data_IF_601380784365
#
_entry.id   IF_601380784365
#
_cell.length_a   1.000
_cell.length_b   1.000
_cell.length_c   1.000
_cell.angle_alpha   90.00
_cell.angle_beta   90.00
_cell.angle_gamma   90.00
#
_symmetry.space_group_name_H-M   'P 1'
#
loop_
_entity.id
_entity.type
_entity.pdbx_description
1 polymer ?
#
# COMPACT_ATOMS: atom_id res chain seq x y z
N UNK A 1 3.45 20.94 10.13
CA UNK A 1 2.91 21.41 11.11
C UNK A 1 1.01 20.92 10.63
N UNK A 2 0.50 20.66 9.70
CA UNK A 2 -0.36 20.50 9.49
C UNK A 2 -1.54 19.61 10.40
N UNK A 3 -1.56 19.54 11.11
CA UNK A 3 -2.30 18.78 11.83
C UNK A 3 -4.30 19.09 11.84
N UNK A 4 -4.24 20.76 11.32
CA UNK A 4 -5.73 21.29 12.25
C UNK A 4 -6.41 20.94 10.49
N UNK A 5 -6.12 20.37 9.02
CA UNK A 5 -7.03 20.95 8.39
C UNK A 5 -7.84 19.53 8.09
N UNK A 6 -7.79 18.31 8.82
CA UNK A 6 -8.24 17.39 8.76
C UNK A 6 -9.27 17.09 10.05
N UNK A 7 -8.97 18.13 10.95
CA UNK A 7 -10.59 17.90 11.67
C UNK A 7 -11.64 18.61 11.39
N UNK A 8 -11.92 19.77 10.62
CA UNK A 8 -12.90 20.51 9.88
C UNK A 8 -13.66 20.17 9.03
N UNK A 9 -13.42 18.90 8.59
CA UNK A 9 -14.33 18.57 7.35
C UNK A 9 -15.31 17.75 7.74
N UNK A 10 -15.50 17.05 9.25
CA UNK A 10 -16.18 16.30 9.90
C UNK A 10 -17.32 16.30 11.15
N UNK A 11 -17.39 18.02 10.74
CA UNK A 11 -18.58 18.63 12.01
C UNK A 11 -19.48 19.12 10.86
N UNK A 12 -19.81 19.67 9.27
CA UNK A 12 -20.94 20.43 8.80
C UNK A 12 -21.65 18.82 7.89
N UNK A 13 -21.55 18.05 8.38
CA UNK A 13 -22.21 16.87 7.64
C UNK A 13 -23.26 16.38 8.19
N UNK A 14 -23.92 17.04 9.00
CA UNK A 14 -25.11 17.01 9.64
C UNK A 14 -26.12 18.02 10.25
N UNK A 15 -26.38 18.71 9.41
CA UNK A 15 -27.18 19.97 8.89
C UNK A 15 -28.01 20.41 7.65
N UNK A 16 -27.52 19.64 6.94
CA UNK A 16 -28.17 19.97 5.08
C UNK A 16 -28.80 18.58 4.60
N UNK A 17 -29.39 17.76 5.18
CA UNK A 17 -30.36 16.55 4.79
C UNK A 17 -31.61 16.76 5.29
N UNK A 18 -32.05 17.41 6.26
CA UNK A 18 -33.46 17.55 6.64
C UNK A 18 -34.40 19.37 6.54
N UNK A 19 -34.52 19.81 5.40
CA UNK A 19 -35.16 20.71 4.66
C UNK A 19 -36.43 19.90 3.46
N UNK A 20 -36.69 18.61 3.56
CA UNK A 20 -37.86 18.25 2.09
C UNK A 20 -39.01 19.00 2.88
N UNK A 21 -39.02 20.05 1.71
CA UNK A 21 -40.95 20.32 2.31
C UNK A 21 -40.68 21.90 2.80
N UNK A 22 -40.89 22.92 2.33
CA UNK A 22 -42.32 24.07 2.03
C UNK A 22 -41.73 25.33 1.37
N UNK A 23 -42.25 25.37 -0.13
CA UNK A 23 -42.05 26.54 -0.65
C UNK A 23 -43.73 27.33 -0.31
N UNK A 24 -43.36 27.69 1.11
CA UNK A 24 -44.49 28.81 1.83
C UNK A 24 -43.31 30.42 1.30
N UNK A 25 -43.65 30.96 -0.09
CA UNK A 25 -43.82 32.04 -0.45
C UNK A 25 -44.82 32.57 0.36
N UNK A 26 -44.57 33.26 1.84
CA UNK A 26 -44.99 33.99 2.34
C UNK A 26 -44.86 35.37 1.09
N UNK A 27 -46.26 36.42 1.49
CA UNK A 27 -46.10 37.52 0.46
C UNK A 27 -45.15 38.76 1.15
N UNK A 28 -43.92 38.29 1.18
CA UNK A 28 -43.03 39.61 1.34
C UNK A 28 -43.57 39.70 0.06
N UNK A 29 -42.71 41.19 -0.25
CA UNK A 29 -42.12 41.88 -1.09
C UNK A 29 -41.32 41.64 -1.69
N UNK A 30 -40.97 41.69 -3.18
CA UNK A 30 -39.27 41.16 -3.14
C UNK A 30 -38.29 42.32 -3.66
N UNK A 31 -37.65 43.06 -2.81
CA UNK A 31 -37.03 43.92 -2.59
C UNK A 31 -35.41 43.57 -3.92
N UNK A 32 -34.96 45.03 -4.64
CA UNK A 32 -34.07 45.04 -5.14
C UNK A 32 -32.69 44.84 -3.97
N UNK A 33 -32.69 44.36 -3.03
CA UNK A 33 -31.74 45.12 -1.70
C UNK A 33 -31.31 43.03 -1.99
N UNK A 34 -32.96 42.63 -2.28
CA UNK A 34 -32.81 40.79 -2.30
C UNK A 34 -32.79 39.95 -3.43
N UNK A 35 -32.65 40.69 -4.56
CA UNK A 35 -31.53 40.58 -5.57
C UNK A 35 -30.57 40.70 -6.05
N UNK A 36 -29.82 41.78 -5.25
CA UNK A 36 -28.87 41.87 -5.17
C UNK A 36 -28.05 40.75 -4.43
N UNK A 37 -28.44 40.39 -2.86
CA UNK A 37 -27.97 39.51 -1.70
C UNK A 37 -28.02 38.23 -2.55
N UNK A 38 -28.84 37.59 -3.28
CA UNK A 38 -29.35 36.37 -4.02
C UNK A 38 -28.40 36.64 -5.30
N UNK A 39 -27.81 37.39 -5.80
CA UNK A 39 -26.74 37.57 -6.52
C UNK A 39 -25.31 37.39 -6.28
N UNK A 40 -25.15 37.57 -5.11
CA UNK A 40 -23.66 37.74 -4.19
C UNK A 40 -23.38 36.23 -3.89
N UNK A 41 -24.60 35.46 -3.32
CA UNK A 41 -24.71 33.83 -2.97
C UNK A 41 -24.65 32.93 -4.09
N UNK A 42 -25.32 33.39 -5.27
CA UNK A 42 -24.84 32.78 -6.51
C UNK A 42 -23.77 32.66 -7.12
N UNK A 43 -23.19 33.81 -7.17
CA UNK A 43 -21.79 34.04 -7.65
C UNK A 43 -20.91 33.42 -6.59
N UNK A 44 -21.27 33.68 -5.21
CA UNK A 44 -19.97 32.46 -4.11
C UNK A 44 -20.21 31.22 -4.56
N UNK A 45 -21.32 31.07 -4.62
CA UNK A 45 -21.72 29.34 -5.18
C UNK A 45 -21.15 29.03 -6.29
N UNK A 46 -20.95 29.41 -7.11
CA UNK A 46 -20.30 29.30 -8.16
C UNK A 46 -18.96 29.32 -8.39
N UNK A 47 -17.95 30.31 -7.15
CA UNK A 47 -17.17 30.47 -7.31
C UNK A 47 -16.39 28.73 -6.06
N UNK A 48 -16.92 28.60 -5.09
CA UNK A 48 -17.17 27.31 -4.30
C UNK A 48 -16.82 25.94 -5.64
N UNK A 49 -18.26 25.77 -6.15
CA UNK A 49 -18.36 24.66 -7.34
C UNK A 49 -17.19 24.80 -8.35
N UNK A 50 -16.51 25.60 -8.88
CA UNK A 50 -15.77 26.18 -9.77
C UNK A 50 -14.39 25.40 -8.91
N UNK A 51 -13.85 25.91 -7.68
CA UNK A 51 -12.81 26.02 -6.76
C UNK A 51 -13.31 23.98 -6.35
N UNK A 52 -14.10 23.30 -6.28
CA UNK A 52 -14.23 22.44 -6.27
C UNK A 52 -14.13 21.32 -7.52
N UNK A 53 -14.17 21.97 -8.23
CA UNK A 53 -14.05 21.12 -9.47
C UNK A 53 -12.71 21.12 -10.19
N UNK A 54 -11.59 22.61 -10.06
CA UNK A 54 -10.27 22.16 -10.16
C UNK A 54 -9.81 21.36 -8.94
N UNK A 55 -10.07 21.62 -7.47
CA UNK A 55 -9.47 20.73 -6.30
C UNK A 55 -9.25 18.91 -7.03
N UNK A 56 -10.42 18.85 -7.53
CA UNK A 56 -11.18 17.10 -7.94
C UNK A 56 -10.30 17.01 -9.08
N UNK A 57 -9.96 17.91 -10.50
CA UNK A 57 -9.12 17.85 -11.42
C UNK A 57 -7.54 17.65 -10.61
N UNK A 58 -6.97 18.26 -9.90
CA UNK A 58 -5.60 17.93 -9.44
C UNK A 58 -5.79 16.80 -8.70
N UNK A 59 -6.58 16.61 -7.79
CA UNK A 59 -6.81 15.38 -7.34
C UNK A 59 -6.50 13.82 -8.07
N UNK A 60 -7.35 14.20 -9.59
CA UNK A 60 -7.53 13.10 -10.71
C UNK A 60 -6.00 13.02 -11.37
N UNK A 61 -5.16 14.01 -11.24
CA UNK A 61 -3.66 13.75 -11.77
C UNK A 61 -2.77 13.48 -10.37
N UNK A 62 -2.90 13.82 -9.23
CA UNK A 62 -2.29 13.01 -8.57
C UNK A 62 -2.65 11.55 -7.88
N UNK A 63 -4.25 11.28 -8.22
CA UNK A 63 -4.03 9.76 -8.90
C UNK A 63 -3.50 9.04 -9.73
N UNK A 64 -3.45 9.76 -10.62
CA UNK A 64 -2.31 8.83 -12.08
C UNK A 64 -1.07 8.55 -11.54
N UNK A 65 -0.37 9.74 -10.92
CA UNK A 65 1.16 9.69 -10.15
C UNK A 65 1.00 8.40 -9.42
N UNK A 66 0.00 8.61 -8.20
CA UNK A 66 -0.11 7.60 -6.98
C UNK A 66 -0.20 6.34 -7.57
N UNK A 67 -1.01 6.32 -8.60
CA UNK A 67 -1.34 4.51 -9.01
C UNK A 67 -0.31 4.20 -9.71
N UNK A 68 0.61 4.70 -10.54
CA UNK A 68 1.72 4.32 -11.09
C UNK A 68 3.12 4.15 -9.93
N UNK A 69 2.70 4.94 -9.36
CA UNK A 69 3.42 4.75 -7.39
C UNK A 69 3.30 3.14 -6.32
N UNK A 70 2.06 2.95 -6.89
CA UNK A 70 1.82 1.99 -6.33
C UNK A 70 1.89 0.63 -7.51
N UNK A 71 1.72 0.81 -8.41
CA UNK A 71 2.20 -0.44 -9.55
C UNK A 71 3.61 -0.51 -9.27
N UNK A 72 4.59 0.48 -9.39
CA UNK A 72 6.51 0.27 -8.90
C UNK A 72 6.30 -0.41 -7.70
N UNK A 73 5.64 -0.33 -6.74
CA UNK A 73 5.56 -0.88 -5.28
C UNK A 73 5.18 -2.10 -5.36
N UNK A 74 4.28 -2.35 -6.31
CA UNK A 74 3.67 -4.25 -6.26
C UNK A 74 4.67 -4.83 -7.05
N UNK A 75 5.44 -4.44 -8.43
CA UNK A 75 6.37 -4.95 -9.05
C UNK A 75 7.73 -5.48 -8.26
N UNK A 76 8.12 -4.20 -7.42
CA UNK A 76 9.06 -4.33 -6.14
C UNK A 76 8.46 -5.27 -5.35
N UNK A 77 7.41 -5.68 -4.50
CA UNK A 77 6.79 -6.71 -3.89
C UNK A 77 6.90 -8.09 -4.56
N UNK A 78 6.63 -8.23 -5.86
CA UNK A 78 6.95 -9.61 -6.50
C UNK A 78 8.14 -9.56 -6.45
N UNK A 79 8.74 -9.04 -7.06
CA UNK A 79 10.72 -9.21 -7.55
C UNK A 79 11.17 -9.74 -5.80
N UNK A 80 11.00 -9.18 -5.41
CA UNK A 80 11.27 -9.10 -3.14
C UNK A 80 11.00 -10.34 -2.94
N UNK A 81 9.66 -10.93 -3.35
CA UNK A 81 9.05 -12.14 -3.25
C UNK A 81 9.49 -13.37 -3.85
N UNK A 82 10.10 -13.40 -5.40
CA UNK A 82 10.49 -14.26 -5.90
C UNK A 82 12.31 -14.01 -5.05
N UNK A 83 12.79 -13.50 -5.18
CA UNK A 83 14.34 -13.47 -4.46
C UNK A 83 14.14 -14.24 -2.91
N UNK A 84 13.17 -14.04 -2.37
CA UNK A 84 12.88 -14.19 -1.08
C UNK A 84 12.68 -15.99 -1.32
N UNK A 85 11.87 -16.30 -2.09
CA UNK A 85 11.60 -17.77 -2.81
C UNK A 85 13.17 -18.59 -3.38
N UNK A 86 13.48 -18.10 -3.83
CA UNK A 86 15.21 -18.70 -4.45
C UNK A 86 15.92 -18.98 -3.23
N UNK A 87 16.23 -17.34 -2.39
CA UNK A 87 16.82 -17.89 -0.92
C UNK A 87 16.53 -18.43 -0.12
N UNK A 88 15.68 -19.01 -0.06
CA UNK A 88 14.83 -20.11 0.66
C UNK A 88 15.19 -21.69 0.12
N UNK A 89 15.05 -21.85 -0.68
CA UNK A 89 15.62 -22.84 -1.45
C UNK A 89 17.51 -22.76 -1.74
N UNK A 90 18.15 -22.21 -1.89
CA UNK A 90 19.52 -22.14 -1.63
C UNK A 90 19.81 -22.18 -0.11
N UNK A 91 18.96 -21.97 0.36
CA UNK A 91 19.33 -22.73 1.72
C UNK A 91 19.21 -23.87 2.56
N UNK A 92 17.79 -24.43 1.71
CA UNK A 92 17.36 -25.48 2.10
C UNK A 92 18.45 -26.31 1.41
N UNK A 93 18.81 -26.52 0.33
CA UNK A 93 19.64 -27.37 -0.58
C UNK A 93 21.10 -26.77 0.48
N UNK A 94 21.74 -26.01 1.05
CA UNK A 94 22.76 -25.67 1.40
C UNK A 94 22.78 -26.39 3.01
N UNK A 95 21.69 -26.79 3.59
CA UNK A 95 21.35 -27.83 4.35
C UNK A 95 21.34 -28.90 4.22
N UNK A 96 20.76 -29.41 3.45
CA UNK A 96 21.03 -30.85 3.16
C UNK A 96 22.73 -30.84 2.69
N UNK A 97 23.43 -30.65 1.79
CA UNK A 97 24.86 -30.32 1.87
C UNK A 97 25.56 -30.51 2.86
N UNK A 98 25.31 -29.49 4.36
CA UNK A 98 25.59 -29.63 5.36
C UNK A 98 25.89 -31.02 6.18
N UNK A 99 24.20 -31.25 6.00
CA UNK A 99 23.90 -32.78 6.35
C UNK A 99 24.37 -34.00 5.94
N UNK A 100 24.63 -34.35 4.42
CA UNK A 100 25.06 -35.15 3.61
C UNK A 100 27.07 -35.39 3.95
N UNK A 101 27.22 -33.94 4.44
CA UNK A 101 28.96 -33.56 4.70
C UNK A 101 29.13 -33.96 6.17
N UNK A 102 28.23 -33.94 7.01
CA UNK A 102 28.52 -34.26 8.33
C UNK A 102 28.67 -35.44 8.46
N UNK A 103 27.75 -36.67 7.56
CA UNK A 103 27.45 -37.74 7.76
C UNK A 103 28.52 -38.55 7.29
N UNK A 104 29.20 -37.61 6.12
CA UNK A 104 30.19 -38.11 5.17
C UNK A 104 30.87 -38.08 6.45
N UNK A 105 31.86 -36.90 7.20
CA UNK A 105 32.40 -37.01 8.67
C UNK A 105 32.54 -37.66 9.45
N UNK A 106 31.11 -37.81 9.94
CA UNK A 106 31.50 -38.95 10.76
C UNK A 106 31.48 -40.48 10.89
N UNK A 107 30.99 -40.62 9.42
CA UNK A 107 31.66 -42.03 8.74
C UNK A 107 33.37 -42.26 9.19
N UNK A 108 33.93 -41.30 8.43
CA UNK A 108 35.10 -41.43 7.97
C UNK A 108 35.69 -41.26 9.26
N UNK A 109 35.17 -40.83 10.54
CA UNK A 109 35.76 -40.40 11.69
C UNK A 109 35.59 -41.79 12.23
N UNK A 110 34.58 -42.58 12.66
CA UNK A 110 34.15 -43.66 12.72
C UNK A 110 35.62 -44.76 12.22
N UNK A 111 35.92 -44.51 10.80
CA UNK A 111 36.99 -45.44 10.48
C UNK A 111 38.03 -45.29 10.80
N UNK A 112 38.33 -43.84 10.96
CA UNK A 112 39.99 -43.52 11.62
C UNK A 112 40.00 -43.66 13.07
N UNK A 113 39.01 -44.06 13.68
CA UNK A 113 38.61 -44.15 15.07
C UNK A 113 39.23 -45.95 15.30
N UNK A 114 38.23 -46.58 14.22
CA UNK A 114 38.58 -48.13 14.18
C UNK A 114 40.05 -48.49 13.74
N UNK A 115 40.79 -47.53 12.86
CA UNK A 115 42.14 -47.92 12.49
C UNK A 115 43.19 -47.39 13.35
N UNK A 116 42.80 -46.43 14.41
CA UNK A 116 43.96 -45.92 15.52
C UNK A 116 43.65 -47.48 16.43
N UNK A 117 42.70 -47.59 16.92
CA UNK A 117 42.25 -48.65 17.98
C UNK A 117 42.76 -50.16 17.46
N UNK A 118 42.91 -50.58 15.91
CA UNK A 118 43.47 -51.12 15.25
C UNK A 118 44.94 -51.33 15.17
N UNK A 119 45.70 -50.33 15.25
CA UNK A 119 46.75 -49.84 15.52
C UNK A 119 47.59 -49.96 16.96
N UNK A 120 46.53 -49.76 17.89
CA UNK A 120 47.27 -49.92 19.58
C UNK A 120 47.06 -51.00 20.21
N UNK A 121 46.22 -52.03 19.66
CA UNK A 121 45.94 -53.29 19.54
C UNK A 121 47.06 -54.33 18.80
N UNK A 122 47.80 -53.98 17.75
CA UNK A 122 48.86 -54.22 17.41
C UNK A 122 49.81 -54.05 18.08
N UNK A 123 49.93 -52.73 18.34
CA UNK A 123 51.34 -51.87 19.68
C UNK A 123 50.94 -52.78 20.91
N UNK A 124 50.20 -52.94 21.48
CA UNK A 124 50.04 -53.20 22.86
C UNK A 124 49.92 -55.03 23.02
N UNK A 125 49.44 -55.43 21.99
CA UNK A 125 48.93 -57.14 21.86
C UNK A 125 50.37 -57.78 21.62
N UNK A 126 51.73 -57.31 21.36
CA UNK A 126 52.99 -57.70 20.95
C UNK A 126 52.77 -57.95 19.12
N UNK A 127 53.03 -56.95 18.54
CA UNK A 127 53.50 -56.68 17.24
C UNK A 127 54.83 -57.16 17.55
N UNK A 128 55.74 -56.42 18.27
CA UNK A 128 57.22 -57.41 18.65
C UNK A 128 56.88 -58.40 18.73
N UNK A 129 56.78 -59.39 19.37
CA UNK A 129 56.56 -60.90 19.08
C UNK A 129 56.28 -61.22 18.19
N UNK A 130 55.31 -60.81 17.17
CA UNK A 130 54.56 -61.10 16.24
C UNK A 130 55.99 -61.18 15.26
N UNK A 131 56.63 -59.85 15.03
CA UNK A 131 57.39 -59.73 14.48
C UNK A 131 58.55 -60.41 14.60
N UNK A 132 59.17 -60.93 15.99
CA UNK A 132 60.08 -62.11 16.39
C UNK A 132 59.99 -63.62 16.30
N UNK A 133 58.54 -63.43 15.69
CA UNK A 133 58.02 -64.66 15.23
C UNK A 133 57.85 -65.31 14.01
N UNK A 134 58.05 -64.08 13.32
CA UNK A 134 58.19 -64.45 12.01
C UNK A 134 59.30 -65.39 11.48
N UNK A 135 58.89 -66.58 10.34
CA UNK A 135 59.87 -67.40 10.20
C UNK A 135 60.53 -67.55 8.68
N UNK A 136 60.69 -66.02 8.20
CA UNK A 136 61.27 -65.75 7.04
C UNK A 136 61.43 -63.77 7.13
N UNK A 137 62.25 -63.64 6.19
CA UNK A 137 62.86 -62.34 5.85
C UNK A 137 61.69 -61.50 5.10
N UNK A 138 61.04 -62.53 3.97
CA UNK A 138 60.01 -62.13 3.38
C UNK A 138 58.68 -61.76 4.35
N UNK A 139 58.03 -62.66 5.10
CA UNK A 139 57.25 -62.37 6.38
C UNK A 139 57.35 -60.75 7.19
N UNK A 140 59.21 -60.49 7.34
CA UNK A 140 59.24 -59.53 8.37
C UNK A 140 59.27 -57.89 7.01
N UNK A 141 59.90 -58.19 5.75
CA UNK A 141 59.19 -57.38 4.96
C UNK A 141 57.92 -56.85 4.51
N UNK A 142 57.09 -57.76 4.33
CA UNK A 142 55.93 -57.92 4.26
C UNK A 142 55.51 -56.88 5.35
N UNK A 143 55.47 -57.65 6.37
CA UNK A 143 54.73 -56.83 7.56
C UNK A 143 55.33 -55.23 8.04
N UNK A 144 56.26 -54.72 7.48
CA UNK A 144 56.77 -53.33 7.51
C UNK A 144 56.23 -52.97 6.42
N UNK A 145 56.07 -53.44 5.37
CA UNK A 145 55.46 -52.88 4.14
C UNK A 145 53.80 -52.42 4.39
N UNK A 146 53.55 -53.83 4.94
CA UNK A 146 51.51 -53.70 5.22
C UNK A 146 51.67 -52.15 6.56
N UNK A 147 52.53 -51.86 7.53
CA UNK A 147 52.07 -51.20 8.29
C UNK A 147 52.61 -50.02 8.19
N UNK A 148 53.55 -49.43 6.76
CA UNK A 148 53.60 -48.50 6.43
C UNK A 148 52.07 -47.97 5.19
N UNK A 149 51.92 -48.79 4.63
CA UNK A 149 50.47 -48.61 3.74
C UNK A 149 49.68 -48.39 4.57
N UNK A 150 49.69 -48.99 6.05
CA UNK A 150 48.81 -48.87 7.13
C UNK A 150 48.20 -47.62 7.41
N UNK A 151 49.98 -46.99 7.99
CA UNK A 151 50.19 -45.74 7.85
C UNK A 151 49.60 -44.18 7.33
N UNK A 152 49.82 -45.02 6.18
CA UNK A 152 49.45 -43.88 4.75
C UNK A 152 48.08 -43.49 4.77
N UNK A 153 47.62 -45.24 4.50
CA UNK A 153 45.87 -44.81 4.75
C UNK A 153 45.22 -43.95 6.24
N UNK A 154 45.81 -44.15 7.23
CA UNK A 154 45.72 -43.35 8.20
C UNK A 154 45.35 -42.24 8.16
N UNK A 155 46.99 -41.45 7.41
CA UNK A 155 47.25 -39.64 6.92
C UNK A 155 46.41 -39.84 6.08
N UNK A 156 45.63 -40.34 5.30
CA UNK A 156 44.71 -40.36 4.42
C UNK A 156 43.07 -39.73 4.96
N UNK A 157 43.33 -40.54 5.91
CA UNK A 157 41.72 -40.19 6.37
C UNK A 157 42.08 -39.29 7.38
N UNK A 158 42.85 -39.00 8.17
CA UNK A 158 43.23 -37.41 8.86
C UNK A 158 42.83 -36.52 7.80
N UNK A 159 43.66 -36.34 6.13
CA UNK A 159 43.80 -35.40 5.70
C UNK A 159 42.00 -35.54 5.23
N UNK A 160 41.53 -35.87 4.57
CA UNK A 160 39.81 -36.36 4.63
C UNK A 160 39.05 -35.42 5.88
N UNK A 161 39.22 -35.80 6.86
CA UNK A 161 38.46 -35.60 7.59
C UNK A 161 38.66 -34.03 7.94
N UNK A 162 40.09 -33.82 7.59
CA UNK A 162 40.30 -32.15 7.65
C UNK A 162 39.65 -30.84 6.60
N UNK A 163 39.57 -31.78 5.60
CA UNK A 163 39.36 -31.56 4.31
C UNK A 163 37.47 -31.21 4.42
N UNK A 164 36.92 -32.27 4.91
CA UNK A 164 35.53 -32.25 5.19
C UNK A 164 34.87 -30.95 6.47
N UNK A 165 36.29 -31.54 7.76
CA UNK A 165 35.83 -30.28 8.56
C UNK A 165 35.65 -28.82 7.86
N UNK A 166 36.70 -28.35 6.93
CA UNK A 166 36.73 -27.14 6.38
C UNK A 166 35.70 -26.82 5.40
N UNK A 167 35.03 -27.94 4.68
CA UNK A 167 33.78 -27.51 3.71
C UNK A 167 32.42 -27.63 4.88
N UNK A 168 32.41 -28.32 5.90
CA UNK A 168 31.44 -28.33 7.18
C UNK A 168 31.43 -26.74 7.42
N UNK A 169 32.54 -25.74 8.00
CA UNK A 169 32.98 -24.75 8.17
C UNK A 169 32.41 -23.52 7.34
N UNK A 170 33.17 -23.39 5.88
CA UNK A 170 32.73 -23.03 4.89
C UNK A 170 30.89 -23.00 4.26
N UNK A 171 30.41 -24.04 4.30
CA UNK A 171 29.12 -24.60 4.19
C UNK A 171 28.18 -23.78 5.45
N UNK A 172 28.61 -23.59 6.71
CA UNK A 172 27.85 -23.22 7.81
C UNK A 172 28.25 -21.44 7.68
N UNK A 173 29.37 -21.27 7.59
CA UNK A 173 29.45 -19.46 7.23
C UNK A 173 28.21 -19.14 5.78
N UNK A 174 28.24 -20.25 4.84
CA UNK A 174 27.51 -19.80 3.71
C UNK A 174 26.34 -19.50 4.17
N UNK A 175 25.74 -20.20 5.00
CA UNK A 175 24.29 -20.70 5.47
C UNK A 175 23.80 -19.45 6.49
N UNK A 176 24.60 -18.99 7.42
CA UNK A 176 24.47 -17.69 8.12
C UNK A 176 24.31 -16.63 7.20
N UNK A 177 25.30 -16.57 5.96
CA UNK A 177 25.08 -15.42 4.91
C UNK A 177 23.54 -15.34 4.33
N UNK A 178 23.35 -16.34 4.00
CA UNK A 178 22.07 -16.67 3.07
C UNK A 178 21.13 -16.61 4.65
N UNK A 179 20.50 -16.51 5.14
CA UNK A 179 19.37 -16.92 6.42
C UNK A 179 19.82 -14.89 6.52
N UNK A 180 20.95 -14.26 6.85
CA UNK A 180 21.12 -12.77 7.31
C UNK A 180 20.34 -11.86 5.78
N UNK A 181 20.55 -12.16 4.41
CA UNK A 181 19.95 -12.03 3.42
C UNK A 181 18.50 -12.20 3.35
N UNK A 182 18.26 -13.77 3.66
CA UNK A 182 16.88 -13.66 3.60
C UNK A 182 15.85 -13.25 4.96
N UNK A 183 16.31 -12.58 6.12
CA UNK A 183 15.59 -11.48 7.03
C UNK A 183 15.63 -10.56 6.65
N UNK A 184 16.87 -10.20 5.88
CA UNK A 184 17.03 -8.21 5.16
C UNK A 184 15.94 -8.42 4.16
N UNK A 185 15.77 -9.48 3.22
CA UNK A 185 14.30 -9.30 2.48
C UNK A 185 12.65 -9.43 2.63
N UNK A 186 13.23 -10.38 3.90
CA UNK A 186 11.79 -10.69 4.51
C UNK A 186 11.41 -8.76 5.08
N UNK A 187 12.38 -7.79 5.60
CA UNK A 187 11.85 -6.67 6.23
C UNK A 187 11.93 -5.89 5.02
N UNK A 188 12.78 -6.16 3.49
CA UNK A 188 12.36 -4.96 3.00
C UNK A 188 11.08 -5.37 2.47
N UNK A 189 10.42 -6.25 2.20
CA UNK A 189 9.73 -6.71 1.61
C UNK A 189 8.01 -6.51 2.26
N UNK A 190 8.34 -6.43 4.16
CA UNK A 190 7.45 -5.84 4.86
C UNK A 190 7.12 -4.49 4.68
N UNK A 191 8.26 -3.67 4.63
CA UNK A 191 8.33 -2.17 4.59
C UNK A 191 7.48 -1.72 3.34
N UNK A 192 7.54 -2.39 2.25
CA UNK A 192 6.93 -2.18 0.98
C UNK A 192 5.73 -2.27 0.98
N UNK A 193 5.47 -3.88 1.02
CA UNK A 193 4.03 -3.67 1.62
C UNK A 193 2.95 -2.90 2.46
N UNK A 194 3.78 -2.26 3.60
CA UNK A 194 2.76 -1.04 4.23
C UNK A 194 2.98 0.29 3.48
N UNK A 195 4.17 0.60 2.72
CA UNK A 195 4.06 1.63 1.89
C UNK A 195 3.30 1.10 0.86
N UNK A 196 2.95 0.19 0.39
CA UNK A 196 1.81 -0.07 -1.23
C UNK A 196 0.59 -0.18 -0.34
N UNK A 197 -0.02 -0.52 0.60
CA UNK A 197 -1.07 -0.26 1.23
C UNK A 197 -1.69 1.15 1.67
N UNK A 198 -0.55 2.17 2.34
CA UNK A 198 -0.36 3.13 3.00
C UNK A 198 -1.19 3.80 1.82
N UNK A 199 -0.58 3.68 0.26
CA UNK A 199 -0.54 4.59 -0.65
C UNK A 199 -2.03 3.95 -1.24
N UNK A 200 -2.53 2.84 -1.29
CA UNK A 200 -4.14 2.49 -1.61
C UNK A 200 -4.49 2.86 -0.99
N UNK A 201 -4.58 3.24 0.62
CA UNK A 201 -5.36 3.91 1.67
C UNK A 201 -5.41 5.47 1.06
N UNK A 202 -4.51 5.77 1.16
CA UNK A 202 -4.59 7.56 0.54
C UNK A 202 -5.69 7.26 -0.76
N UNK A 203 -5.43 6.79 -1.50
CA UNK A 203 -5.88 7.06 -3.12
C UNK A 203 -7.18 6.73 -2.88
N UNK A 204 -8.06 5.85 -2.19
CA UNK A 204 -9.00 5.50 -1.74
C UNK A 204 -9.79 6.75 -1.12
N UNK A 205 -8.95 7.55 -0.19
CA UNK A 205 -9.81 8.57 0.92
C UNK A 205 -9.45 9.71 0.24
N UNK A 206 -8.86 10.25 -0.95
CA UNK A 206 -8.96 11.85 -1.17
C UNK A 206 -10.12 11.29 -2.49
N UNK A 207 -10.14 10.66 -3.22
CA UNK A 207 -11.46 10.74 -4.28
C UNK A 207 -12.67 10.31 -3.93
N UNK A 208 -12.86 9.62 -3.26
CA UNK A 208 -14.20 10.27 -2.82
C UNK A 208 -14.52 11.34 -1.99
N UNK A 209 -13.72 11.32 -1.21
CA UNK A 209 -14.07 13.38 -0.25
C UNK A 209 -14.03 13.80 -1.26
N UNK A 210 -12.77 14.15 -2.57
CA UNK A 210 -13.48 15.45 -3.62
C UNK A 210 -14.54 15.69 -4.35
N UNK A 211 -14.72 14.22 -5.03
CA UNK A 211 -16.03 14.04 -5.78
C UNK A 211 -17.63 14.04 -4.84
N UNK A 212 -17.83 13.81 -3.59
CA UNK A 212 -18.54 14.09 -2.78
C UNK A 212 -18.65 15.56 -2.59
N UNK A 213 -17.58 16.55 -2.36
CA UNK A 213 -17.53 17.36 -1.99
C UNK A 213 -18.04 18.17 -3.24
N UNK A 214 -17.46 18.26 -4.55
CA UNK A 214 -18.09 18.74 -5.96
C UNK A 214 -19.67 18.65 -5.88
N UNK A 215 -20.14 17.54 -5.79
CA UNK A 215 -21.32 17.21 -5.97
C UNK A 215 -22.36 17.99 -5.04
N UNK A 216 -21.89 18.05 -3.75
CA UNK A 216 -22.53 19.06 -3.00
C UNK A 216 -22.68 20.91 -3.60
N UNK A 217 -21.75 20.97 -3.99
CA UNK A 217 -21.27 22.15 -4.07
C UNK A 217 -22.30 22.55 -5.62
N UNK A 218 -21.93 21.68 -6.35
CA UNK A 218 -22.69 21.90 -8.02
C UNK A 218 -23.92 21.84 -7.24
N UNK A 219 -24.21 20.98 -6.89
CA UNK A 219 -26.27 20.67 -6.22
C UNK A 219 -26.61 22.50 -5.87
N UNK A 220 -25.91 22.65 -4.77
CA UNK A 220 -26.14 24.45 -3.83
C UNK A 220 -25.72 25.33 -4.66
N UNK A 221 -24.88 25.42 -5.70
CA UNK A 221 -24.99 26.44 -7.04
C UNK A 221 -26.14 26.47 -7.77
N UNK A 222 -26.83 25.21 -8.24
CA UNK A 222 -27.82 25.43 -9.32
C UNK A 222 -28.88 25.81 -8.67
N UNK A 223 -29.14 25.21 -7.54
CA UNK A 223 -30.43 25.75 -6.20
C UNK A 223 -30.50 27.12 -6.21
N UNK A 224 -29.65 27.97 -5.60
CA UNK A 224 -29.30 29.25 -5.53
C UNK A 224 -29.90 29.81 -6.62
N UNK A 225 -28.89 29.54 -7.86
CA UNK A 225 -29.45 29.68 -8.99
C UNK A 225 -30.79 30.02 -9.56
N UNK A 226 -31.77 28.71 -9.11
CA UNK A 226 -33.22 28.83 -9.21
C UNK A 226 -33.67 29.83 -8.36
N UNK A 227 -33.40 29.78 -6.96
CA UNK A 227 -34.08 30.71 -6.19
C UNK A 227 -33.93 32.08 -6.62
N UNK A 228 -32.95 32.76 -7.17
CA UNK A 228 -32.47 34.03 -7.71
C UNK A 228 -33.61 33.88 -9.30
N UNK A 229 -33.48 33.07 -10.27
CA UNK A 229 -35.00 33.14 -11.30
C UNK A 229 -36.23 33.26 -10.43
N UNK A 230 -36.32 32.59 -9.49
CA UNK A 230 -37.70 32.49 -9.08
C UNK A 230 -38.03 34.07 -8.49
N UNK A 231 -37.02 34.27 -7.74
CA UNK A 231 -37.35 35.81 -6.89
C UNK A 231 -37.39 36.91 -8.24
N UNK A 232 -36.33 36.76 -9.39
CA UNK A 232 -36.67 37.90 -9.95
C UNK A 232 -37.85 37.91 -11.04
N UNK A 233 -38.67 36.81 -11.41
CA UNK A 233 -39.92 36.23 -12.15
C UNK A 233 -40.76 37.33 -10.35
N UNK A 234 -41.22 36.76 -9.78
CA UNK A 234 -41.87 37.39 -8.66
C UNK A 234 -41.61 39.18 -8.61
N UNK A 235 -40.86 39.56 -8.73
CA UNK A 235 -40.24 41.04 -8.66
C UNK A 235 -41.06 41.90 -10.07
N UNK A 236 -40.67 40.82 -11.24
CA UNK A 236 -41.09 40.95 -12.49
C UNK A 236 -42.67 40.79 -12.18
N UNK A 237 -43.35 40.21 -11.82
CA UNK A 237 -44.59 39.97 -11.47
C UNK A 237 -45.39 40.99 -10.79
N UNK A 238 -44.67 41.47 -9.58
CA UNK A 238 -45.07 42.39 -8.70
C UNK A 238 -45.42 44.03 -9.16
N UNK A 239 -44.20 43.88 -10.21
CA UNK A 239 -44.07 45.58 -10.84
C UNK A 239 -45.11 45.59 -12.02
N UNK A 240 -45.67 44.39 -12.84
CA UNK A 240 -46.42 44.10 -13.77
C UNK A 240 -48.20 44.63 -12.85
N UNK A 241 -48.04 43.52 -11.58
CA UNK A 241 -49.29 43.86 -10.86
C UNK A 241 -49.54 45.24 -10.30
N UNK A 242 -48.06 46.14 -9.66
CA UNK A 242 -48.45 47.39 -9.92
C UNK A 242 -48.99 48.31 -10.67
N UNK A 243 -48.41 48.13 -12.01
CA UNK A 243 -48.80 48.90 -13.36
C UNK A 243 -50.44 48.75 -13.95
N UNK A 244 -50.27 47.31 -13.42
CA UNK A 244 -52.09 47.28 -13.82
C UNK A 244 -52.77 48.06 -13.22
N UNK A 245 -52.76 47.77 -11.80
CA UNK A 245 -53.52 48.81 -10.63
C UNK A 245 -53.40 49.96 -10.91
N UNK A 246 -52.46 50.81 -11.37
CA UNK A 246 -52.21 51.93 -11.56
C UNK A 246 -52.73 52.51 -13.02
N UNK A 247 -53.00 51.16 -13.88
CA UNK A 247 -53.95 52.06 -15.37
C UNK A 247 -55.42 51.64 -15.03
N UNK A 248 -55.78 50.92 -13.99
CA UNK A 248 -57.17 50.50 -13.26
C UNK A 248 -57.88 51.95 -12.63
N UNK A 249 -56.89 52.47 -12.26
CA UNK A 249 -56.76 53.79 -11.08
C UNK A 249 -56.96 55.02 -12.12
N UNK A 250 -56.28 54.85 -13.56
CA UNK A 250 -56.66 56.06 -14.46
C UNK A 250 -57.44 56.11 -15.59
N UNK A 251 -58.23 55.00 -15.21
CA UNK A 251 -59.37 55.22 -16.56
C UNK A 251 -60.74 56.01 -16.01
N UNK A 252 -60.97 57.15 -16.89
CA UNK A 252 -61.95 58.14 -16.14
C UNK A 252 -63.85 57.84 -16.29
N UNK A 253 -64.63 57.41 -15.33
CA UNK A 253 -65.71 57.36 -15.78
C UNK A 253 -66.89 58.68 -16.03
N UNK A 254 -66.32 58.93 -17.36
CA UNK A 254 -67.66 59.63 -18.04
C UNK A 254 -68.80 58.85 -19.13
N UNK A 255 -69.51 58.98 -18.64
CA UNK A 255 -71.10 58.72 -18.90
C UNK A 255 -72.08 59.98 -17.96
N UNK A 256 -72.25 60.54 -18.55
CA UNK A 256 -73.58 60.75 -19.38
C UNK A 256 -73.66 62.44 -20.08
N UNK A 257 -74.15 62.28 -21.17
CA UNK A 257 -74.65 63.21 -22.11
C UNK A 257 -75.57 64.11 -22.06
N UNK A 258 -75.70 65.06 -21.94
CA UNK A 258 -77.35 66.35 -22.88
C UNK A 258 -77.29 66.17 -23.64
N UNK A 259 -78.49 65.93 -24.66
CA UNK A 259 -79.09 67.37 -24.56
C UNK A 259 -80.74 67.32 -24.82
N UNK A 260 -81.52 68.31 -24.08
CA UNK A 260 -82.63 68.91 -24.39
C UNK A 260 -84.10 68.88 -24.95
N UNK A 261 -84.83 68.76 -24.07
CA UNK A 261 -85.95 70.09 -24.27
C UNK A 261 -87.68 69.72 -23.91
N UNK A 262 -87.98 70.77 -23.12
CA UNK A 262 -89.44 71.37 -22.90
C UNK A 262 -90.59 70.06 -22.48
N UNK A 263 -91.63 70.50 -21.91
CA UNK A 263 -92.51 71.55 -21.74
C UNK A 263 -93.17 71.82 -20.30
N UNK A 264 -92.67 72.88 -19.46
CA UNK A 264 -93.92 73.76 -19.15
C UNK A 264 -93.40 74.61 -18.07
#
# INVERSE_FOLDING_TARGET
MNKHRFLRAGAAFTAAVMLAGTLVFAQDEVTEEDIKDLQNKVEQAQDQAQQAAQDVQDDMDAKAQAQLQAQMLLNQINSLSDAQADIQDQIAQCEEQITATQQSYDQTMEEYKAQLQAMQKLGDSGGVSLLLQASSLYQLLTFSSNLQQLSSYTDGLLTELQTQKQALEDLTSELEGKRTTAAENQQHLEETRKEYQAQVQKLDSQISAGTAEQIAYEAEYEMRKEELQAAEAQLEQQIADALAKAEAQATPCHLYTSPSQRDS
#
